data_IF_829989629066
#
_entry.id   IF_829989629066
#
_cell.length_a   1.000
_cell.length_b   1.000
_cell.length_c   1.000
_cell.angle_alpha   90.00
_cell.angle_beta   90.00
_cell.angle_gamma   90.00
#
_symmetry.space_group_name_H-M   'P 1'
#
loop_
_entity.id
_entity.type
_entity.pdbx_description
1 polymer ?
#
# COMPACT_ATOMS: atom_id res chain seq x y z
N UNK A 1 -8.86 34.10 11.36
CA UNK A 1 -8.55 33.24 11.73
C UNK A 1 -8.61 31.61 10.60
N UNK A 2 -7.70 31.36 10.47
CA UNK A 2 -7.43 30.11 9.14
C UNK A 2 -7.91 29.20 9.91
N UNK A 3 -8.83 28.80 9.40
CA UNK A 3 -9.46 27.07 10.14
C UNK A 3 -8.12 25.92 9.83
N UNK A 4 -7.78 25.07 10.19
CA UNK A 4 -6.83 24.18 9.54
C UNK A 4 -7.53 23.23 8.67
N UNK A 5 -7.02 23.12 7.51
CA UNK A 5 -7.85 22.62 6.33
C UNK A 5 -8.11 21.09 6.65
N UNK A 6 -9.57 21.23 7.00
CA UNK A 6 -10.31 19.67 7.65
C UNK A 6 -10.97 18.81 6.09
N UNK A 7 -10.01 17.64 6.36
CA UNK A 7 -9.91 16.88 5.07
C UNK A 7 -10.56 15.40 5.54
N UNK A 8 -11.37 15.10 4.94
CA UNK A 8 -11.98 13.72 5.14
C UNK A 8 -10.64 12.35 4.52
N UNK A 9 -10.57 11.27 5.41
CA UNK A 9 -9.32 10.26 4.88
C UNK A 9 -9.81 9.58 3.26
N UNK A 10 -9.42 9.32 2.89
CA UNK A 10 -9.95 8.40 1.51
C UNK A 10 -9.45 7.21 1.70
N UNK A 11 -9.97 6.20 1.85
CA UNK A 11 -10.00 4.58 1.99
C UNK A 11 -9.99 3.83 0.80
N UNK A 12 -8.34 3.38 0.13
CA UNK A 12 -9.01 2.05 -1.05
C UNK A 12 -9.72 0.74 -0.44
N UNK A 13 -9.50 0.86 0.55
CA UNK A 13 -10.67 -0.91 1.41
C UNK A 13 -11.78 -0.23 0.95
N UNK A 14 -12.84 -1.76 0.95
CA UNK A 14 -14.37 -1.11 0.59
C UNK A 14 -14.35 -1.70 2.38
N UNK A 15 -14.06 -1.92 3.10
CA UNK A 15 -14.44 -1.86 4.62
C UNK A 15 -14.81 -0.38 5.02
N UNK A 16 -15.94 -0.54 5.46
CA UNK A 16 -16.66 0.72 6.28
C UNK A 16 -16.31 -0.11 8.18
N UNK A 17 -15.02 0.34 8.58
CA UNK A 17 -14.86 -0.45 9.82
C UNK A 17 -15.67 0.93 10.52
N UNK A 18 -16.36 0.06 11.70
CA UNK A 18 -17.19 0.81 12.83
C UNK A 18 -16.13 1.86 13.88
N UNK A 19 -14.89 1.99 13.52
CA UNK A 19 -13.97 2.59 13.97
C UNK A 19 -14.63 3.65 14.34
N UNK A 20 -14.50 4.12 15.86
CA UNK A 20 -14.75 5.96 16.19
C UNK A 20 -14.11 6.50 15.63
N UNK A 21 -14.95 7.33 15.02
CA UNK A 21 -14.45 8.92 13.81
C UNK A 21 -13.06 9.27 14.77
N UNK A 22 -12.38 9.66 13.78
CA UNK A 22 -11.27 10.20 14.39
C UNK A 22 -11.92 11.45 15.02
N UNK A 23 -10.58 12.19 15.72
CA UNK A 23 -11.20 13.88 16.51
C UNK A 23 -11.72 14.38 15.17
N UNK A 24 -12.85 15.23 16.06
CA UNK A 24 -13.50 16.02 14.84
C UNK A 24 -12.92 17.01 14.34
N UNK A 25 -11.63 17.51 14.26
CA UNK A 25 -10.84 17.75 13.70
C UNK A 25 -10.31 17.44 12.19
N UNK A 26 -10.72 16.04 12.38
CA UNK A 26 -10.02 15.23 10.26
C UNK A 26 -11.45 15.12 9.73
N UNK A 27 -12.70 15.92 9.74
CA UNK A 27 -13.61 15.74 9.21
C UNK A 27 -14.15 16.91 8.20
N UNK A 28 -14.57 16.37 7.06
CA UNK A 28 -15.28 17.50 5.41
C UNK A 28 -16.39 17.70 5.85
N UNK A 29 -16.91 18.87 5.69
CA UNK A 29 -18.26 19.27 5.83
C UNK A 29 -18.76 19.20 4.63
N UNK A 30 -20.10 18.35 5.16
CA UNK A 30 -20.79 17.52 3.39
C UNK A 30 -22.54 18.13 4.20
N UNK A 31 -23.72 18.14 3.24
CA UNK A 31 -24.81 18.02 3.35
C UNK A 31 -25.36 16.84 2.79
N UNK A 32 -26.55 16.36 4.01
CA UNK A 32 -27.02 15.16 3.98
C UNK A 32 -29.12 15.56 3.54
N UNK A 33 -29.45 15.18 2.50
CA UNK A 33 -30.60 15.36 1.93
C UNK A 33 -31.28 14.08 2.39
N UNK A 34 -32.59 14.01 3.37
CA UNK A 34 -33.49 13.29 3.43
C UNK A 34 -35.06 13.24 2.99
N UNK A 35 -35.61 12.67 3.62
CA UNK A 35 -37.35 13.04 3.46
C UNK A 35 -37.23 13.96 4.71
N UNK A 36 -36.88 14.44 5.63
CA UNK A 36 -37.31 15.65 6.82
C UNK A 36 -36.49 16.49 6.03
N UNK A 37 -35.76 16.67 5.34
CA UNK A 37 -34.55 17.85 5.10
C UNK A 37 -33.82 17.79 4.71
N UNK A 38 -33.10 18.50 4.83
CA UNK A 38 -31.66 18.99 4.47
C UNK A 38 -30.64 19.24 5.78
N UNK A 39 -29.65 18.44 6.43
CA UNK A 39 -28.75 18.28 7.45
C UNK A 39 -27.58 18.42 7.36
N UNK A 40 -26.80 19.06 7.81
CA UNK A 40 -25.45 19.31 8.36
C UNK A 40 -24.57 18.05 8.80
N UNK A 41 -23.69 17.10 7.45
CA UNK A 41 -22.94 16.45 8.27
C UNK A 41 -21.18 16.87 8.06
N UNK A 42 -20.24 15.76 8.87
CA UNK A 42 -19.13 15.76 9.05
C UNK A 42 -18.72 14.45 8.49
N UNK A 43 -17.95 14.10 7.15
CA UNK A 43 -17.83 13.04 6.68
C UNK A 43 -16.20 12.56 7.12
N UNK A 44 -16.06 11.65 7.73
CA UNK A 44 -14.32 11.95 8.56
C UNK A 44 -13.70 10.39 7.36
N UNK A 45 -14.12 9.41 6.73
CA UNK A 45 -13.82 8.12 6.05
C UNK A 45 -14.84 8.37 4.90
N UNK A 46 -14.31 8.14 4.00
CA UNK A 46 -14.51 8.19 2.35
C UNK A 46 -14.15 6.58 1.98
N UNK A 47 -14.49 5.56 1.34
CA UNK A 47 -14.40 4.46 1.09
C UNK A 47 -15.54 3.82 -0.14
N UNK A 48 -15.47 2.91 -1.26
CA UNK A 48 -16.12 2.97 -1.90
C UNK A 48 -17.39 2.55 -1.94
N UNK A 49 -17.94 1.67 -0.51
CA UNK A 49 -19.03 1.42 -0.23
C UNK A 49 -19.58 2.42 0.61
N UNK A 50 -18.98 3.36 1.03
CA UNK A 50 -19.98 4.51 1.74
C UNK A 50 -18.61 5.70 2.64
N UNK A 51 -19.58 6.23 3.40
CA UNK A 51 -19.21 6.78 4.08
C UNK A 51 -19.29 6.62 5.89
N UNK A 52 -18.07 6.95 6.39
CA UNK A 52 -18.05 7.30 8.12
C UNK A 52 -18.37 8.75 8.59
N UNK A 53 -19.59 9.11 9.22
CA UNK A 53 -20.23 10.78 9.13
C UNK A 53 -20.40 10.76 10.58
N UNK A 54 -20.48 12.15 11.02
CA UNK A 54 -21.74 12.37 11.64
C UNK A 54 -22.81 13.20 11.42
N UNK A 55 -23.46 12.87 11.93
CA UNK A 55 -24.94 13.86 11.46
C UNK A 55 -25.52 14.80 12.47
N UNK A 56 -25.84 16.14 12.08
CA UNK A 56 -26.42 16.89 12.70
C UNK A 56 -28.04 16.37 12.99
N UNK A 57 -29.02 16.38 14.09
CA UNK A 57 -30.00 16.35 14.38
C UNK A 57 -30.42 14.49 14.55
N UNK A 58 -31.86 13.97 14.35
CA UNK A 58 -31.76 12.96 14.28
C UNK A 58 -32.11 11.93 12.89
N UNK A 59 -31.18 10.91 12.92
CA UNK A 59 -31.38 10.22 11.55
C UNK A 59 -31.90 8.70 12.23
N UNK A 60 -33.04 8.07 11.03
CA UNK A 60 -32.75 6.33 11.62
C UNK A 60 -32.16 5.37 10.50
N UNK A 61 -31.79 4.43 11.34
CA UNK A 61 -31.62 3.48 10.54
C UNK A 61 -32.13 3.30 9.12
N UNK A 62 -31.35 2.57 7.62
CA UNK A 62 -32.29 2.40 6.63
C UNK A 62 -32.72 3.92 6.42
N UNK A 63 -32.67 5.05 6.78
CA UNK A 63 -32.92 6.31 6.05
C UNK A 63 -32.35 6.43 4.89
N UNK A 64 -33.35 6.13 3.67
CA UNK A 64 -32.56 6.91 2.72
C UNK A 64 -32.17 8.23 2.39
N UNK A 65 -31.51 8.53 1.69
CA UNK A 65 -30.69 9.90 1.70
C UNK A 65 -29.54 10.33 0.63
N UNK A 66 -29.83 11.78 0.52
CA UNK A 66 -28.77 11.88 -0.59
C UNK A 66 -27.53 12.91 -0.09
N UNK A 67 -26.33 12.37 -0.28
CA UNK A 67 -24.90 13.32 0.58
C UNK A 67 -24.25 13.79 -0.94
N UNK A 68 -24.17 15.47 -0.62
CA UNK A 68 -23.42 16.10 -1.15
C UNK A 68 -22.32 16.51 -0.61
N UNK A 69 -21.09 16.10 -1.11
CA UNK A 69 -19.57 16.21 -0.72
C UNK A 69 -19.05 17.55 -0.85
N UNK A 70 -18.38 18.14 -0.39
CA UNK A 70 -17.66 19.64 -0.36
C UNK A 70 -17.01 20.01 -1.69
N UNK A 71 -16.69 18.90 -2.52
CA UNK A 71 -15.85 18.88 -3.93
C UNK A 71 -17.19 18.47 -4.79
N UNK A 72 -18.50 19.00 -4.73
CA UNK A 72 -19.51 19.05 -6.02
C UNK A 72 -20.23 17.04 -6.26
N UNK A 73 -19.57 16.51 -5.27
CA UNK A 73 -19.99 14.84 -5.54
C UNK A 73 -21.33 14.17 -4.74
N UNK A 74 -22.11 14.38 -5.50
CA UNK A 74 -23.14 13.85 -5.03
C UNK A 74 -24.12 12.20 -4.95
N UNK A 75 -24.13 11.58 -3.86
CA UNK A 75 -24.52 10.73 -4.01
C UNK A 75 -25.61 9.76 -3.10
N UNK A 76 -26.29 8.75 -3.97
CA UNK A 76 -27.10 8.20 -3.14
C UNK A 76 -27.15 7.04 -2.44
N UNK A 77 -27.77 6.86 -1.61
CA UNK A 77 -27.66 5.90 -0.07
C UNK A 77 -28.91 5.88 1.12
N UNK A 78 -28.15 5.04 1.63
CA UNK A 78 -29.20 5.01 3.16
C UNK A 78 -28.28 4.72 4.09
N UNK A 79 -28.29 5.48 5.33
CA UNK A 79 -27.84 5.66 6.87
C UNK A 79 -27.54 3.90 7.26
N UNK A 80 -26.97 3.39 8.00
CA UNK A 80 -26.41 2.18 8.41
C UNK A 80 -25.86 2.73 9.87
N UNK A 81 -26.27 1.61 10.69
CA UNK A 81 -25.54 2.28 12.45
C UNK A 81 -26.72 2.91 12.84
N UNK A 82 -26.92 2.81 14.35
CA UNK A 82 -27.53 3.61 15.51
C UNK A 82 -26.96 4.02 16.72
N UNK A 83 -25.65 4.35 16.31
CA UNK A 83 -25.15 5.20 17.26
C UNK A 83 -24.63 6.43 16.50
N UNK A 84 -25.20 7.77 17.18
CA UNK A 84 -25.09 8.76 16.38
C UNK A 84 -23.44 9.22 16.29
N UNK A 85 -22.76 8.73 16.86
CA UNK A 85 -21.03 9.33 17.11
C UNK A 85 -20.44 8.09 16.08
N UNK A 86 -21.27 6.93 15.40
CA UNK A 86 -20.55 6.02 14.40
C UNK A 86 -21.55 5.67 13.18
N UNK A 87 -22.14 6.73 13.30
CA UNK A 87 -23.26 6.66 11.71
C UNK A 87 -22.12 6.40 10.30
N UNK A 88 -22.53 5.26 9.86
CA UNK A 88 -22.36 5.22 8.17
C UNK A 88 -23.29 5.60 7.49
N UNK A 89 -22.90 5.82 5.83
CA UNK A 89 -23.09 6.06 4.93
C UNK A 89 -23.45 5.08 3.67
N UNK A 90 -24.31 4.35 3.27
CA UNK A 90 -23.94 3.20 2.23
C UNK A 90 -24.26 3.67 0.94
N UNK A 91 -23.62 3.47 -0.25
CA UNK A 91 -23.61 3.95 -1.27
C UNK A 91 -24.90 3.05 -1.97
N UNK A 92 -25.42 3.37 -2.89
CA UNK A 92 -26.43 2.43 -4.19
C UNK A 92 -25.62 1.94 -4.80
N UNK A 93 -24.43 2.44 -4.86
CA UNK A 93 -23.62 2.45 -6.36
C UNK A 93 -22.33 2.73 -5.62
N UNK A 94 -21.48 1.58 -6.18
CA UNK A 94 -19.96 2.36 -5.72
C UNK A 94 -18.99 3.06 -6.20
N UNK A 95 -18.14 3.83 -5.14
CA UNK A 95 -17.69 5.37 -5.52
C UNK A 95 -16.44 4.95 -6.45
N UNK A 96 -15.64 5.76 -7.28
CA UNK A 96 -14.65 5.79 -7.40
C UNK A 96 -13.62 6.72 -6.71
N UNK A 97 -13.30 6.32 -5.70
CA UNK A 97 -13.14 6.62 -4.47
C UNK A 97 -11.14 7.61 -4.99
N UNK A 98 -10.50 7.19 -6.26
CA UNK A 98 -9.35 7.92 -6.61
C UNK A 98 -9.79 9.12 -7.56
N UNK A 99 -11.00 8.97 -8.46
CA UNK A 99 -11.97 9.80 -8.86
C UNK A 99 -12.16 10.80 -8.43
N UNK A 100 -12.80 10.67 -6.74
CA UNK A 100 -13.39 11.70 -5.65
C UNK A 100 -12.18 12.72 -5.09
N UNK A 101 -10.78 11.76 -5.05
CA UNK A 101 -9.55 12.11 -4.51
C UNK A 101 -9.26 13.72 -5.56
N UNK A 102 -9.25 13.09 -6.90
CA UNK A 102 -8.93 13.61 -7.93
C UNK A 102 -9.62 14.91 -7.52
N UNK A 103 -11.11 14.72 -8.02
CA UNK A 103 -11.97 16.16 -7.49
C UNK A 103 -12.21 16.67 -6.36
N UNK A 104 -11.61 16.46 -5.28
CA UNK A 104 -11.29 17.13 -3.88
C UNK A 104 -9.88 18.09 -4.25
N UNK A 105 -9.17 17.53 -4.77
CA UNK A 105 -7.47 18.23 -4.63
C UNK A 105 -8.06 19.18 -6.14
N UNK A 106 -8.73 19.04 -7.02
CA UNK A 106 -8.96 19.76 -7.85
C UNK A 106 -10.08 21.55 -7.35
N UNK A 107 -10.77 21.16 -6.64
CA UNK A 107 -11.38 21.71 -5.50
C UNK A 107 -10.61 22.81 -4.59
N UNK A 108 -9.68 21.90 -4.38
CA UNK A 108 -8.60 23.05 -3.35
C UNK A 108 -8.17 23.90 -3.26
N UNK A 109 -8.14 25.33 -3.53
CA UNK A 109 -6.83 26.12 -3.67
C UNK A 109 -5.71 26.67 -3.91
N UNK A 110 -4.79 27.04 -4.40
CA UNK A 110 -3.35 26.27 -4.95
C UNK A 110 -2.40 26.78 -3.69
N UNK A 111 -2.78 27.40 -2.53
CA UNK A 111 -2.25 27.35 -1.50
C UNK A 111 -2.45 26.58 -0.45
N UNK A 112 -3.37 25.62 -0.57
CA UNK A 112 -3.84 24.89 0.69
C UNK A 112 -4.45 23.47 -0.45
N UNK A 113 -3.50 22.96 -1.48
CA UNK A 113 -4.03 21.86 -1.81
C UNK A 113 -2.67 20.99 -1.29
N UNK A 114 -3.02 20.52 -0.06
CA UNK A 114 -2.09 19.70 0.91
C UNK A 114 -2.88 18.49 0.72
N UNK A 115 -2.40 17.23 -0.02
CA UNK A 115 -3.22 16.38 -0.49
C UNK A 115 -3.49 15.14 1.17
N UNK A 116 -4.91 14.71 1.21
CA UNK A 116 -5.15 14.11 2.52
C UNK A 116 -4.71 12.58 2.14
N UNK A 117 -4.09 12.41 3.64
CA UNK A 117 -3.96 11.18 3.85
C UNK A 117 -4.65 10.13 3.17
N UNK A 118 -4.38 9.34 2.27
CA UNK A 118 -4.64 7.96 1.79
C UNK A 118 -4.89 6.93 2.32
N UNK A 119 -5.63 6.29 2.81
CA UNK A 119 -5.48 4.52 3.92
C UNK A 119 -5.75 3.68 2.54
N UNK A 120 -4.55 3.14 2.54
CA UNK A 120 -4.81 1.79 1.33
C UNK A 120 -3.65 0.91 2.06
N UNK A 121 -4.25 -0.76 2.15
CA UNK A 121 -3.04 -1.91 2.83
C UNK A 121 -2.32 -2.29 1.20
N UNK A 122 -1.15 -2.01 1.66
CA UNK A 122 -0.23 -2.76 0.20
C UNK A 122 0.64 -3.29 1.27
N UNK A 123 1.46 -4.12 0.71
CA UNK A 123 2.74 -4.94 1.04
C UNK A 123 3.78 -4.20 0.76
N UNK A 124 4.49 -3.82 1.36
CA UNK A 124 5.74 -2.94 0.75
C UNK A 124 7.40 -3.89 1.72
N UNK A 125 8.07 -3.56 0.99
CA UNK A 125 9.50 -3.97 1.68
C UNK A 125 9.83 -2.91 1.99
N UNK A 126 10.74 -3.50 3.64
CA UNK A 126 11.50 -1.87 4.66
C UNK A 126 13.10 -2.69 4.57
N UNK A 127 13.82 -1.65 3.82
CA UNK A 127 15.52 -1.35 4.19
C UNK A 127 15.62 -0.98 4.83
N UNK A 128 16.35 -1.38 5.70
CA UNK A 128 17.00 -0.50 7.12
C UNK A 128 18.04 -1.09 7.60
N UNK A 129 19.18 -0.52 8.15
CA UNK A 129 20.68 -1.28 8.54
C UNK A 129 21.07 -2.37 8.09
N UNK A 130 20.87 -2.35 6.60
CA UNK A 130 21.41 -3.65 5.93
C UNK A 130 20.06 -4.97 5.86
N UNK A 131 19.41 -5.12 6.19
CA UNK A 131 18.29 -6.06 6.48
C UNK A 131 17.29 -5.92 6.03
N UNK A 132 16.55 -6.56 5.36
CA UNK A 132 15.13 -6.23 4.49
C UNK A 132 14.04 -7.16 5.01
N UNK A 133 13.00 -6.44 5.75
CA UNK A 133 11.47 -6.84 5.95
C UNK A 133 10.37 -6.75 5.20
N UNK A 134 9.06 -7.30 5.01
CA UNK A 134 8.20 -7.03 4.52
C UNK A 134 7.21 -6.78 6.16
N UNK A 135 6.60 -5.36 5.44
CA UNK A 135 5.74 -4.48 6.29
C UNK A 135 4.26 -4.11 4.98
N UNK A 136 3.10 -3.42 6.09
CA UNK A 136 2.27 -3.04 5.19
C UNK A 136 1.82 -1.61 5.24
N UNK A 137 1.28 -0.80 4.24
CA UNK A 137 1.16 0.46 3.99
C UNK A 137 -0.14 0.63 5.06
N UNK A 138 -0.64 1.50 6.31
CA UNK A 138 -1.50 2.02 6.48
C UNK A 138 -2.61 3.22 5.94
N UNK A 139 -1.19 4.12 5.76
CA UNK A 139 -1.48 5.60 4.73
C UNK A 139 -0.44 6.47 4.18
N UNK A 140 -0.81 6.77 2.97
CA UNK A 140 -0.05 7.28 2.13
C UNK A 140 -0.26 9.06 1.84
N UNK A 141 0.79 9.89 1.91
CA UNK A 141 0.73 11.10 1.32
C UNK A 141 1.62 11.15 0.55
N UNK A 142 1.67 12.80 -0.29
CA UNK A 142 3.10 13.34 -0.87
C UNK A 142 4.16 12.86 -0.08
N UNK A 143 3.87 13.68 1.14
CA UNK A 143 5.07 13.90 1.55
C UNK A 143 5.59 12.47 3.20
N UNK A 144 4.89 11.53 2.84
CA UNK A 144 5.42 10.38 3.65
C UNK A 144 4.24 9.34 3.84
N UNK A 145 4.47 8.39 4.57
CA UNK A 145 4.02 7.17 4.53
C UNK A 145 3.77 6.25 6.32
N UNK A 146 2.87 6.07 6.17
CA UNK A 146 2.55 5.06 7.59
C UNK A 146 2.50 3.68 7.47
N UNK A 147 3.34 3.02 7.97
CA UNK A 147 3.42 1.54 7.93
C UNK A 147 3.11 0.65 9.26
N UNK A 148 3.16 -0.33 8.99
CA UNK A 148 3.20 -1.61 10.06
C UNK A 148 4.10 -2.87 9.81
N UNK A 149 4.99 -3.29 10.37
CA UNK A 149 5.95 -3.95 10.36
C UNK A 149 6.83 -4.15 11.59
N UNK A 150 7.31 -5.25 11.48
CA UNK A 150 8.14 -6.01 12.37
C UNK A 150 9.50 -5.69 12.19
N UNK A 151 9.94 -4.85 11.97
CA UNK A 151 11.34 -4.03 11.82
C UNK A 151 11.42 -3.40 12.72
N UNK A 152 12.40 -3.58 13.19
CA UNK A 152 12.96 -3.01 14.63
C UNK A 152 13.36 -1.39 14.44
N UNK A 153 12.32 -0.51 13.80
CA UNK A 153 12.76 0.75 13.24
C UNK A 153 13.14 1.90 14.60
N UNK A 154 14.35 2.76 14.25
CA UNK A 154 14.60 3.53 14.90
C UNK A 154 14.19 4.83 14.48
N UNK A 155 13.61 5.53 15.51
CA UNK A 155 13.51 7.56 14.62
C UNK A 155 14.72 8.08 14.50
N UNK A 156 14.64 8.76 13.05
CA UNK A 156 15.86 9.30 12.76
C UNK A 156 16.65 8.06 11.66
N UNK A 157 16.09 6.75 11.86
CA UNK A 157 16.49 5.95 10.88
C UNK A 157 16.44 6.13 9.57
N UNK A 158 17.08 6.33 8.51
CA UNK A 158 17.32 5.91 6.77
C UNK A 158 16.46 5.12 6.10
N UNK A 159 15.85 4.66 5.96
CA UNK A 159 14.93 3.50 5.23
C UNK A 159 14.83 3.89 3.85
N UNK A 160 14.79 2.45 3.12
CA UNK A 160 14.19 2.31 1.49
C UNK A 160 13.08 1.82 1.50
N UNK A 161 11.66 2.02 0.66
CA UNK A 161 10.59 1.19 0.85
C UNK A 161 10.65 1.08 -0.49
N UNK A 162 10.04 -0.35 -0.41
CA UNK A 162 9.68 -0.58 -2.09
C UNK A 162 8.35 -0.81 -1.95
N UNK A 163 7.58 -0.01 -2.93
CA UNK A 163 5.93 -0.32 -3.32
C UNK A 163 5.90 -1.02 -4.55
N UNK A 164 4.98 -1.89 -5.12
CA UNK A 164 4.77 -2.57 -5.94
C UNK A 164 4.02 -1.49 -6.98
N UNK A 165 5.18 -1.37 -8.36
CA UNK A 165 4.65 -0.39 -9.11
C UNK A 165 5.35 0.81 -9.07
N UNK A 166 5.83 0.99 -7.88
CA UNK A 166 6.60 2.12 -7.49
C UNK A 166 7.96 2.30 -7.58
N UNK A 167 8.79 3.58 -7.76
CA UNK A 167 10.45 3.22 -7.95
C UNK A 167 10.80 3.62 -6.27
N UNK A 168 12.12 2.51 -5.61
CA UNK A 168 12.15 2.60 -4.17
C UNK A 168 11.87 4.46 -3.97
N UNK A 169 11.57 4.63 -2.95
CA UNK A 169 10.83 6.01 -1.78
C UNK A 169 12.20 5.79 -0.57
N UNK A 170 13.09 6.51 -0.72
CA UNK A 170 14.00 6.84 0.16
C UNK A 170 13.25 7.87 1.25
N UNK A 171 13.57 7.58 2.84
CA UNK A 171 13.27 8.39 3.89
C UNK A 171 13.62 8.44 4.97
N UNK A 172 13.27 8.92 6.23
CA UNK A 172 13.53 9.06 7.43
C UNK A 172 12.29 8.55 8.46
N UNK A 173 12.31 7.40 9.32
CA UNK A 173 11.72 7.03 10.31
C UNK A 173 11.70 8.42 10.79
N UNK A 174 10.28 9.16 11.15
CA UNK A 174 9.90 9.96 12.33
C UNK A 174 9.10 9.44 13.71
N UNK A 175 8.66 8.56 13.59
CA UNK A 175 8.00 8.35 14.68
C UNK A 175 8.11 6.59 14.84
N UNK A 176 7.46 6.14 15.87
CA UNK A 176 7.93 4.53 15.90
C UNK A 176 6.42 3.81 17.42
N UNK A 177 5.56 3.61 17.07
CA UNK A 177 4.39 3.13 17.83
C UNK A 177 4.38 2.16 17.44
N UNK A 178 4.18 0.80 18.74
CA UNK A 178 3.44 -0.53 18.81
C UNK A 178 3.39 -1.09 17.87
N UNK A 179 4.81 -1.45 16.98
CA UNK A 179 5.04 -2.05 15.35
C UNK A 179 4.27 -1.39 14.00
N UNK A 180 3.98 0.16 14.14
CA UNK A 180 4.00 1.16 13.57
C UNK A 180 4.88 2.31 13.40
N UNK A 181 5.15 2.53 12.38
CA UNK A 181 6.14 3.51 11.90
C UNK A 181 5.92 4.38 10.89
N UNK A 182 6.10 6.13 10.96
CA UNK A 182 6.23 6.85 10.23
C UNK A 182 6.83 7.77 9.48
N UNK A 183 7.49 7.08 8.14
CA UNK A 183 8.89 7.20 7.36
C UNK A 183 8.05 8.85 6.56
N UNK A 184 9.43 9.96 6.40
CA UNK A 184 9.06 10.77 6.05
C UNK A 184 9.57 10.59 4.71
N UNK A 185 9.35 10.76 3.55
CA UNK A 185 10.19 10.59 2.30
C UNK A 185 11.24 12.01 2.25
N UNK A 186 12.41 11.74 1.55
CA UNK A 186 13.65 12.43 1.30
C UNK A 186 13.08 13.54 0.32
N UNK A 187 12.03 12.99 -0.66
CA UNK A 187 11.72 13.68 -1.93
C UNK A 187 9.99 13.77 -1.90
N UNK A 188 9.29 14.57 -2.13
CA UNK A 188 8.04 14.04 -2.46
C UNK A 188 7.64 13.40 -3.69
N UNK A 189 6.60 12.45 -3.38
CA UNK A 189 6.19 12.19 -4.08
C UNK A 189 4.92 12.36 -5.25
N UNK A 190 5.37 13.25 -6.41
CA UNK A 190 4.59 14.05 -7.37
C UNK A 190 3.19 13.33 -7.37
N UNK A 191 2.40 14.08 -7.58
CA UNK A 191 1.00 13.67 -8.46
C UNK A 191 1.29 13.27 -9.39
N UNK A 192 1.70 13.11 -10.09
CA UNK A 192 1.78 12.18 -11.81
C UNK A 192 1.78 11.47 -11.53
N UNK A 193 2.96 10.84 -10.25
CA UNK A 193 2.96 8.95 -9.91
C UNK A 193 2.13 8.75 -9.28
N UNK A 194 1.80 9.36 -8.84
CA UNK A 194 0.75 8.97 -6.71
C UNK A 194 -0.19 8.83 -7.57
N UNK A 195 -1.19 9.26 -8.25
CA UNK A 195 -2.67 9.01 -8.80
C UNK A 195 -2.53 7.88 -9.78
N UNK A 196 -1.48 7.63 -11.02
CA UNK A 196 -1.48 6.49 -11.65
C UNK A 196 -1.43 5.07 -10.84
N UNK A 197 -0.29 5.70 -10.10
CA UNK A 197 -0.32 4.57 -9.00
C UNK A 197 -1.71 4.03 -8.09
N UNK A 198 -2.21 5.19 -7.76
CA UNK A 198 -3.44 4.75 -6.67
C UNK A 198 -4.68 3.64 -7.46
N UNK A 199 -4.55 4.45 -8.56
CA UNK A 199 -5.65 4.15 -9.67
C UNK A 199 -5.06 2.05 -10.06
N UNK A 200 -3.75 2.20 -10.02
CA UNK A 200 -3.84 0.93 -10.37
C UNK A 200 -3.92 -0.37 -9.04
N UNK A 201 -3.54 0.01 -7.75
CA UNK A 201 -3.96 -0.42 -6.60
C UNK A 201 -5.59 -0.95 -6.31
N UNK A 202 -6.03 0.54 -6.84
CA UNK A 202 -7.68 0.20 -6.55
C UNK A 202 -7.96 -0.60 -7.53
N UNK A 203 -7.35 -0.62 -8.52
CA UNK A 203 -8.25 -1.71 -9.63
C UNK A 203 -7.52 -3.07 -9.51
N UNK A 204 -6.77 -3.62 -8.61
CA UNK A 204 -6.13 -4.65 -8.38
C UNK A 204 -6.51 -5.19 -7.27
N UNK A 205 -7.64 -6.53 -7.48
CA UNK A 205 -7.95 -7.85 -6.85
C UNK A 205 -6.98 -8.16 -6.23
N UNK A 206 -6.93 -8.47 -4.50
CA UNK A 206 -6.05 -9.00 -3.89
C UNK A 206 -6.29 -10.39 -4.51
N UNK A 207 -5.09 -11.02 -4.91
CA UNK A 207 -4.71 -11.96 -5.46
C UNK A 207 -4.69 -12.64 -4.11
N UNK A 208 -6.14 -13.90 -3.73
CA UNK A 208 -6.02 -15.09 -2.82
C UNK A 208 -4.41 -15.25 -3.30
N UNK A 209 -3.52 -16.14 -1.96
CA UNK A 209 -2.85 -16.75 -2.21
C UNK A 209 -2.88 -17.99 -2.51
N UNK A 210 -2.17 -18.96 -3.80
CA UNK A 210 -2.45 -19.96 -4.17
C UNK A 210 -1.90 -20.58 -3.42
N UNK A 211 -2.74 -21.43 -2.62
CA UNK A 211 -2.36 -22.88 -1.48
C UNK A 211 -0.96 -23.50 -2.09
N UNK A 212 -0.04 -23.20 -0.92
CA UNK A 212 1.81 -23.50 -1.15
C UNK A 212 1.71 -25.12 -1.44
N UNK A 213 0.64 -26.17 -1.26
CA UNK A 213 0.22 -27.31 -1.37
C UNK A 213 0.18 -28.24 -2.49
N UNK A 214 -0.15 -27.26 -3.99
CA UNK A 214 0.14 -27.70 -5.68
C UNK A 214 0.90 -27.27 -5.99
N UNK A 215 2.40 -26.99 -5.19
CA UNK A 215 3.25 -26.37 -5.92
C UNK A 215 4.68 -27.40 -6.30
N UNK A 216 4.46 -27.92 -7.53
CA UNK A 216 5.93 -28.73 -7.73
C UNK A 216 6.94 -28.54 -6.30
N UNK A 217 8.08 -29.55 -6.30
CA UNK A 217 8.96 -29.23 -5.62
C UNK A 217 10.05 -28.25 -5.45
N UNK A 218 10.78 -27.64 -4.89
CA UNK A 218 11.93 -26.91 -5.44
C UNK A 218 13.32 -26.80 -6.35
N UNK A 219 13.11 -26.92 -7.77
CA UNK A 219 14.01 -27.18 -8.44
C UNK A 219 15.37 -26.94 -7.84
N UNK A 220 15.57 -26.24 -7.13
CA UNK A 220 16.88 -25.47 -6.46
C UNK A 220 17.10 -26.47 -5.16
N UNK A 221 15.98 -27.39 -4.66
CA UNK A 221 16.20 -28.51 -3.80
C UNK A 221 17.54 -29.61 -3.89
N UNK A 222 17.23 -29.39 -5.31
CA UNK A 222 18.38 -30.52 -5.71
C UNK A 222 19.66 -30.35 -6.16
N UNK A 223 20.05 -28.85 -6.22
CA UNK A 223 21.14 -28.29 -6.80
C UNK A 223 22.10 -28.32 -5.42
N UNK A 224 23.37 -28.73 -5.86
CA UNK A 224 24.28 -28.51 -4.87
C UNK A 224 24.54 -27.23 -4.60
N UNK A 225 24.88 -27.22 -3.49
CA UNK A 225 25.63 -25.89 -2.54
C UNK A 225 24.31 -24.64 -2.93
N UNK A 226 23.63 -24.97 -3.35
CA UNK A 226 21.71 -24.32 -3.04
C UNK A 226 21.66 -23.63 -1.83
N UNK A 227 22.24 -22.17 -1.76
CA UNK A 227 21.63 -21.70 -0.45
C UNK A 227 19.70 -21.24 -0.11
N UNK A 228 19.58 -21.57 0.88
CA UNK A 228 18.60 -21.12 1.34
C UNK A 228 18.41 -19.74 2.16
N UNK A 229 17.62 -19.06 1.85
CA UNK A 229 17.53 -17.20 2.15
C UNK A 229 15.95 -16.95 2.85
N UNK A 230 14.92 -16.90 2.02
CA UNK A 230 13.48 -17.09 2.43
C UNK A 230 14.00 -15.19 3.29
N UNK A 231 14.16 -14.50 2.11
CA UNK A 231 14.36 -13.25 2.72
C UNK A 231 13.51 -12.26 1.61
N UNK A 232 12.94 -10.96 2.15
CA UNK A 232 12.42 -10.39 1.61
C UNK A 232 13.22 -9.37 0.80
N UNK A 233 12.72 -9.10 -0.92
CA UNK A 233 13.77 -8.33 -1.47
C UNK A 233 12.69 -7.64 -2.59
N UNK A 234 13.13 -7.32 -3.54
CA UNK A 234 12.28 -6.87 -4.69
C UNK A 234 12.98 -7.18 -6.20
N UNK A 235 12.09 -7.11 -7.35
CA UNK A 235 12.69 -7.43 -8.26
C UNK A 235 12.06 -6.29 -9.50
N UNK A 236 12.93 -5.68 -10.40
CA UNK A 236 12.73 -4.73 -11.09
C UNK A 236 13.03 -5.44 -13.26
N UNK A 237 11.77 -4.05 -14.03
CA UNK A 237 12.23 -4.47 -15.32
C UNK A 237 11.86 -2.88 -15.57
N UNK A 238 12.89 -2.16 -16.18
CA UNK A 238 12.88 -0.94 -16.53
C UNK A 238 12.43 0.02 -15.33
N UNK A 239 11.01 0.90 -15.16
CA UNK A 239 11.39 1.74 -14.18
C UNK A 239 10.47 0.70 -13.36
N UNK A 240 9.64 -0.32 -13.63
CA UNK A 240 8.77 -0.62 -12.91
C UNK A 240 9.51 -1.41 -11.59
N UNK A 241 9.28 -1.62 -10.07
CA UNK A 241 9.29 -2.55 -9.65
C UNK A 241 8.73 -3.08 -8.25
N UNK A 242 8.85 -4.36 -8.23
CA UNK A 242 7.84 -5.08 -7.75
C UNK A 242 8.50 -6.09 -6.19
N UNK A 243 8.10 -6.22 -5.24
CA UNK A 243 8.18 -7.02 -3.78
C UNK A 243 8.36 -8.86 -4.32
N UNK A 244 9.83 -9.25 -3.55
CA UNK A 244 9.52 -10.43 -4.12
C UNK A 244 10.28 -11.08 -2.63
N UNK A 245 9.82 -12.57 -2.34
CA UNK A 245 10.51 -13.11 -1.83
C UNK A 245 11.40 -13.98 -2.08
N UNK A 246 12.94 -13.67 -1.97
CA UNK A 246 14.17 -14.68 -2.22
C UNK A 246 13.74 -16.04 -1.51
N UNK A 247 13.31 -17.02 -1.91
CA UNK A 247 13.39 -18.30 -1.41
C UNK A 247 14.25 -19.33 -1.34
N UNK A 248 15.33 -19.12 -2.67
CA UNK A 248 16.76 -20.00 -2.50
C UNK A 248 17.41 -19.43 -3.91
N UNK A 249 18.76 -19.59 -3.17
CA UNK A 249 19.10 -19.62 -5.04
C UNK A 249 20.77 -20.36 -4.91
N UNK A 250 20.93 -20.86 -6.18
CA UNK A 250 22.63 -20.96 -6.31
C UNK A 250 23.41 -20.18 -6.97
N UNK A 251 24.38 -20.41 -7.72
CA UNK A 251 25.21 -19.66 -8.25
C UNK A 251 24.53 -18.95 -9.96
N UNK A 252 23.75 -20.07 -10.35
CA UNK A 252 23.35 -20.75 -11.73
C UNK A 252 21.61 -19.85 -11.45
N UNK A 253 21.10 -20.37 -10.66
CA UNK A 253 19.57 -20.50 -11.00
C UNK A 253 19.14 -19.53 -8.92
N UNK A 254 17.88 -18.95 -9.62
CA UNK A 254 17.34 -18.32 -8.42
C UNK A 254 15.57 -18.93 -8.09
N UNK A 255 15.27 -18.77 -7.01
CA UNK A 255 13.99 -19.26 -6.91
C UNK A 255 13.41 -18.37 -5.85
N UNK A 256 12.14 -17.81 -6.60
CA UNK A 256 11.40 -16.63 -5.99
C UNK A 256 10.03 -16.17 -5.86
N UNK A 257 9.16 -15.49 -5.06
CA UNK A 257 8.05 -15.36 -4.88
C UNK A 257 7.37 -13.75 -5.13
N UNK A 258 6.59 -14.16 -5.81
CA UNK A 258 6.09 -12.33 -6.16
C UNK A 258 4.91 -12.45 -6.57
N UNK A 259 4.02 -11.35 -6.09
CA UNK A 259 2.56 -11.21 -6.37
C UNK A 259 2.28 -10.67 -8.08
N UNK A 260 3.16 -10.28 -8.58
CA UNK A 260 3.48 -10.11 -10.01
C UNK A 260 4.00 -11.39 -10.43
N UNK A 261 3.13 -12.16 -11.30
CA UNK A 261 3.66 -13.17 -12.54
C UNK A 261 4.14 -12.79 -13.97
N UNK A 262 5.42 -13.32 -13.96
CA UNK A 262 6.29 -12.72 -14.94
C UNK A 262 6.38 -14.16 -16.01
N UNK A 263 6.20 -13.59 -17.16
CA UNK A 263 6.29 -14.44 -18.36
C UNK A 263 7.40 -15.15 -18.54
N UNK A 264 7.69 -16.34 -18.96
CA UNK A 264 9.00 -17.03 -19.27
C UNK A 264 9.57 -16.01 -20.31
N UNK A 265 10.97 -16.05 -20.16
CA UNK A 265 12.19 -15.09 -21.04
C UNK A 265 11.61 -13.67 -20.69
N UNK A 266 11.16 -13.65 -19.47
CA UNK A 266 11.12 -12.00 -18.77
C UNK A 266 12.73 -11.63 -18.51
N UNK A 267 13.19 -10.65 -18.40
CA UNK A 267 14.63 -10.08 -18.43
C UNK A 267 14.12 -9.62 -16.84
N UNK A 268 14.78 -9.59 -16.03
CA UNK A 268 14.60 -8.84 -14.73
C UNK A 268 15.60 -8.49 -14.08
N UNK A 269 16.12 -7.43 -13.03
CA UNK A 269 16.88 -7.29 -12.04
C UNK A 269 16.45 -7.54 -11.22
N UNK A 270 17.46 -8.72 -10.06
CA UNK A 270 16.92 -8.74 -8.71
C UNK A 270 17.94 -8.48 -7.78
N UNK A 271 17.29 -7.49 -6.99
CA UNK A 271 17.90 -7.00 -5.59
C UNK A 271 18.66 -8.05 -4.69
N UNK A 272 19.69 -7.82 -4.72
CA UNK A 272 20.04 -8.99 -3.70
C UNK A 272 21.48 -8.49 -2.62
N UNK A 273 21.00 -8.96 -0.81
CA UNK A 273 21.47 -8.61 -0.06
C UNK A 273 23.47 -8.55 -0.29
N UNK A 274 23.83 -7.51 0.21
CA UNK A 274 25.48 -7.26 0.20
C UNK A 274 26.11 -7.55 -0.95
N UNK A 275 25.31 -7.63 -2.23
CA UNK A 275 25.61 -7.54 -4.04
C UNK A 275 25.01 -6.53 -4.41
N UNK A 276 23.54 -6.04 -4.37
CA UNK A 276 23.25 -5.34 -5.19
C UNK A 276 22.54 -6.18 -6.53
N UNK A 277 21.97 -5.14 -7.43
CA UNK A 277 20.82 -5.51 -8.44
C UNK A 277 21.92 -6.45 -9.46
N UNK A 278 21.13 -7.71 -9.48
CA UNK A 278 22.15 -8.96 -10.23
C UNK A 278 20.41 -9.22 -11.61
N UNK A 279 21.40 -9.38 -12.77
CA UNK A 279 19.91 -9.55 -13.84
C UNK A 279 19.85 -11.11 -13.91
N UNK A 280 18.38 -11.30 -13.83
CA UNK A 280 18.06 -12.67 -14.22
C UNK A 280 17.00 -12.97 -15.46
N UNK A 281 16.58 -13.95 -15.29
CA UNK A 281 15.70 -14.38 -16.52
C UNK A 281 15.05 -15.81 -16.18
N UNK A 282 13.61 -15.08 -16.15
CA UNK A 282 12.17 -16.50 -15.95
C UNK A 282 12.47 -17.51 -16.75
N UNK A 283 12.94 -18.84 -16.19
CA UNK A 283 12.59 -19.91 -16.89
C UNK A 283 11.24 -20.73 -16.83
N UNK A 284 10.87 -20.62 -15.77
CA UNK A 284 9.49 -21.26 -15.00
C UNK A 284 8.85 -20.01 -14.33
N UNK A 285 7.57 -20.14 -14.51
CA UNK A 285 6.58 -19.34 -13.60
C UNK A 285 5.13 -20.33 -13.24
N UNK A 286 5.30 -20.81 -12.01
CA UNK A 286 4.22 -21.45 -11.30
C UNK A 286 3.27 -20.68 -10.32
N UNK A 287 2.22 -19.72 -10.64
CA UNK A 287 1.69 -18.68 -10.40
C UNK A 287 2.47 -17.73 -9.48
N UNK A 288 2.52 -17.43 -8.61
CA UNK A 288 3.04 -16.27 -7.33
C UNK A 288 4.75 -16.84 -7.63
N UNK A 289 5.31 -18.30 -8.07
CA UNK A 289 6.49 -18.56 -7.89
C UNK A 289 6.98 -18.39 -9.32
N UNK A 290 8.54 -18.57 -9.56
CA UNK A 290 9.32 -18.10 -10.62
C UNK A 290 10.80 -18.31 -9.83
N UNK A 291 11.24 -19.08 -11.10
CA UNK A 291 12.73 -19.86 -11.03
C UNK A 291 13.54 -19.44 -12.63
N UNK A 292 14.06 -18.60 -11.67
CA UNK A 292 15.05 -17.67 -12.81
C UNK A 292 16.48 -18.25 -12.91
N UNK A 293 17.49 -17.92 -14.36
CA UNK A 293 18.87 -18.21 -14.47
C UNK A 293 18.90 -16.72 -14.40
N UNK A 294 20.44 -16.49 -13.84
CA UNK A 294 21.43 -15.15 -13.36
C UNK A 294 21.83 -15.35 -15.18
N UNK A 295 21.75 -14.52 -15.65
CA UNK A 295 22.11 -13.83 -16.98
C UNK A 295 23.79 -14.14 -16.76
N UNK A 296 24.92 -13.44 -15.94
CA UNK A 296 25.99 -13.54 -15.53
C UNK A 296 26.02 -14.31 -13.76
N UNK A 297 26.21 -16.17 -14.10
CA UNK A 297 26.77 -16.68 -13.08
C UNK A 297 27.50 -15.91 -11.65
N UNK A 298 26.70 -16.17 -10.48
CA UNK A 298 27.37 -15.63 -9.55
C UNK A 298 28.57 -15.82 -9.51
N UNK A 299 29.54 -15.43 -8.75
CA UNK A 299 31.20 -16.07 -8.58
C UNK A 299 31.42 -16.61 -7.22
N UNK A 300 32.10 -17.40 -6.53
CA UNK A 300 32.34 -18.00 -5.24
C UNK A 300 32.38 -16.84 -4.17
N UNK A 301 32.88 -15.45 -4.45
CA UNK A 301 33.27 -14.35 -3.69
C UNK A 301 31.40 -13.66 -3.56
N UNK A 302 30.80 -13.23 -4.48
CA UNK A 302 29.69 -13.05 -4.42
C UNK A 302 28.61 -14.23 -3.35
N UNK A 303 29.01 -15.54 -4.10
CA UNK A 303 28.00 -16.72 -2.64
C UNK A 303 28.70 -16.56 -1.53
N UNK A 304 29.85 -15.72 -1.08
CA UNK A 304 30.34 -16.26 0.07
C UNK A 304 29.88 -14.87 0.81
N UNK A 305 29.55 -13.61 0.33
CA UNK A 305 29.11 -12.88 0.83
C UNK A 305 27.33 -12.81 1.04
N UNK A 306 27.29 -13.68 -0.14
CA UNK A 306 25.40 -14.31 0.44
C UNK A 306 25.28 -15.14 1.55
N UNK A 307 26.15 -15.73 1.71
CA UNK A 307 26.26 -16.87 3.00
C UNK A 307 26.27 -16.80 4.11
N UNK A 308 27.06 -15.14 4.33
CA UNK A 308 27.32 -14.17 5.26
C UNK A 308 26.00 -13.47 5.40
N UNK A 309 25.50 -13.19 4.52
CA UNK A 309 24.80 -12.42 5.03
C UNK A 309 23.00 -12.78 5.89
N UNK A 310 23.25 -13.86 5.59
CA UNK A 310 22.17 -15.12 5.88
C UNK A 310 22.08 -15.70 7.47
N UNK A 311 23.86 -15.68 7.75
CA UNK A 311 24.20 -16.34 9.48
C UNK A 311 22.72 -15.80 10.40
N UNK A 312 22.40 -15.76 11.38
CA UNK A 312 21.90 -15.45 12.07
C UNK A 312 22.57 -14.67 12.96
N UNK A 313 22.44 -13.15 13.15
CA UNK A 313 23.31 -12.14 13.89
C UNK A 313 22.54 -12.39 15.33
#
# INVERSE_FOLDING_TARGET
MTIPARSAIFSLSNELDSSPPGAPEDAAPALLSGPDGKRDCFVHRITSGGLSLTVTGPVSHGERATIELPFGLAAEGWIDGHDPARLAFRFDQPLDVVGALARCLAALPAERRQMPRIELRQRLCVRHSGQADFGWTRNLSPAGIGIETRAPLAVGEAVELTLDGLRPLVGEVRWTERGQAGVAFAEELGWQTLMPWLRKVANSTPRAATPTIDLPPSALGAVKDALRLDLPTHVRSGVSWWNAQLSALSNALVEFESATEFAPLSSLWMSLPEIGGWPIRVIECHGARHIAEFRVPLRPHEMAKLTEAVRPR
#
